data_IF_093519219101
#
_entry.id   IF_093519219101
#
_cell.length_a   1.000
_cell.length_b   1.000
_cell.length_c   1.000
_cell.angle_alpha   90.00
_cell.angle_beta   90.00
_cell.angle_gamma   90.00
#
_symmetry.space_group_name_H-M   'P 1'
#
loop_
_entity.id
_entity.type
_entity.pdbx_description
1 polymer ?
#
# COMPACT_ATOMS: atom_id res chain seq x y z
N UNK A 1 -23.84 25.84 -13.12
CA UNK A 1 -22.51 24.94 -12.60
C UNK A 1 -22.24 24.22 -13.25
N UNK A 2 -21.17 24.32 -13.76
CA UNK A 2 -20.39 23.50 -14.95
C UNK A 2 -19.63 22.03 -13.25
N UNK A 3 -20.27 21.01 -14.15
CA UNK A 3 -19.99 19.29 -13.67
C UNK A 3 -18.04 19.51 -13.26
N UNK A 4 -17.64 19.89 -12.44
CA UNK A 4 -15.44 19.42 -12.58
C UNK A 4 -15.74 17.97 -13.00
N UNK A 5 -15.28 18.03 -14.45
CA UNK A 5 -14.64 16.47 -14.21
C UNK A 5 -14.24 15.87 -13.35
N UNK A 6 -14.09 14.54 -12.91
CA UNK A 6 -13.49 13.72 -11.82
C UNK A 6 -12.41 13.21 -12.70
N UNK A 7 -11.05 13.56 -12.14
CA UNK A 7 -9.86 13.73 -12.87
C UNK A 7 -9.63 12.15 -12.78
N UNK A 8 -9.56 11.11 -13.64
CA UNK A 8 -8.88 9.87 -13.64
C UNK A 8 -8.00 9.68 -13.08
N UNK A 9 -7.32 8.33 -12.23
CA UNK A 9 -6.16 8.11 -11.75
C UNK A 9 -4.84 8.24 -12.38
N UNK A 10 -4.85 8.37 -13.45
CA UNK A 10 -3.59 8.63 -14.39
C UNK A 10 -3.75 10.05 -14.74
N UNK A 11 -4.69 11.31 -14.64
CA UNK A 11 -4.67 12.40 -14.36
C UNK A 11 -4.31 13.11 -12.86
N UNK A 12 -4.11 12.63 -12.12
CA UNK A 12 -3.83 12.67 -10.78
C UNK A 12 -1.85 12.66 -10.60
N UNK A 13 -1.38 12.38 -11.24
CA UNK A 13 -0.17 12.55 -11.46
C UNK A 13 0.65 11.04 -11.72
N UNK A 14 0.00 9.71 -11.95
CA UNK A 14 0.45 8.78 -11.78
C UNK A 14 0.50 8.35 -13.40
N UNK A 15 0.52 9.38 -14.35
CA UNK A 15 1.12 9.24 -15.72
C UNK A 15 2.96 9.25 -15.55
N UNK A 16 3.13 8.76 -16.80
CA UNK A 16 4.55 8.83 -16.89
C UNK A 16 5.34 9.89 -17.19
N UNK A 17 4.80 11.31 -16.92
CA UNK A 17 5.07 12.86 -16.92
C UNK A 17 5.29 13.36 -15.86
N UNK A 18 4.89 12.60 -14.51
CA UNK A 18 5.01 13.39 -13.34
C UNK A 18 4.03 12.79 -11.86
N UNK A 19 4.63 13.15 -10.62
CA UNK A 19 5.35 13.39 -10.16
C UNK A 19 6.22 12.20 -9.35
N UNK A 20 6.09 11.17 -9.41
CA UNK A 20 6.96 10.37 -8.98
C UNK A 20 8.29 9.98 -9.47
N UNK A 21 9.51 9.99 -8.87
CA UNK A 21 10.90 9.17 -9.28
C UNK A 21 10.90 8.44 -8.81
N UNK A 22 11.09 7.33 -9.96
CA UNK A 22 11.54 5.94 -9.66
C UNK A 22 12.87 5.70 -10.11
N UNK A 23 13.66 5.47 -8.71
CA UNK A 23 14.91 4.73 -9.15
C UNK A 23 14.69 3.75 -8.60
N UNK A 24 16.02 2.54 -9.44
CA UNK A 24 17.01 1.12 -9.60
C UNK A 24 16.91 1.03 -8.39
N UNK A 25 16.69 0.11 -7.54
CA UNK A 25 17.50 0.03 -6.67
C UNK A 25 17.53 -1.61 -6.39
N UNK A 26 17.94 -2.02 -5.55
CA UNK A 26 17.98 -3.88 -5.12
C UNK A 26 17.89 -3.92 -3.95
N UNK A 27 17.06 -4.93 -3.90
CA UNK A 27 16.11 -5.80 -3.01
C UNK A 27 16.47 -7.09 -2.81
N UNK A 28 17.05 -7.39 -1.39
CA UNK A 28 17.44 -8.67 -1.10
C UNK A 28 16.80 -9.75 -0.31
N UNK A 29 16.10 -10.92 -0.48
CA UNK A 29 14.93 -11.31 0.36
C UNK A 29 16.12 -12.90 0.08
N UNK A 30 16.00 -13.17 1.77
CA UNK A 30 17.05 -14.79 2.21
C UNK A 30 18.12 -15.00 0.99
N UNK A 31 18.65 -14.15 0.79
CA UNK A 31 20.35 -14.69 0.12
C UNK A 31 19.69 -14.15 -1.57
N UNK A 32 18.47 -13.90 -2.29
CA UNK A 32 18.36 -13.83 -3.25
C UNK A 32 18.02 -12.25 -3.67
N UNK A 33 18.71 -11.83 -4.61
CA UNK A 33 18.54 -10.43 -5.45
C UNK A 33 18.03 -10.49 -5.89
N UNK A 34 16.89 -8.93 -6.37
CA UNK A 34 15.86 -8.47 -6.66
C UNK A 34 16.15 -6.95 -7.57
N UNK A 35 15.95 -6.69 -8.66
CA UNK A 35 15.52 -5.34 -9.13
C UNK A 35 14.68 -4.51 -8.40
N UNK A 36 14.15 -3.63 -7.54
CA UNK A 36 13.36 -2.92 -7.54
C UNK A 36 12.98 -1.28 -7.53
N UNK A 37 12.38 -0.72 -7.17
CA UNK A 37 12.33 0.38 -7.56
C UNK A 37 12.28 1.52 -6.75
N UNK A 38 13.11 2.52 -5.98
CA UNK A 38 12.49 3.50 -5.28
C UNK A 38 11.99 4.35 -5.45
N UNK A 39 10.74 4.93 -4.35
CA UNK A 39 9.68 5.51 -4.51
C UNK A 39 10.51 7.21 -4.29
N UNK A 40 10.05 7.91 -5.08
CA UNK A 40 10.66 9.77 -4.38
C UNK A 40 9.29 10.49 -4.86
N UNK A 41 8.22 11.03 -4.28
CA UNK A 41 7.45 11.76 -4.47
C UNK A 41 7.75 13.26 -4.30
N UNK A 42 7.77 13.48 -5.73
CA UNK A 42 8.48 14.95 -5.92
C UNK A 42 7.26 16.17 -5.70
N UNK A 43 6.38 15.88 -6.03
CA UNK A 43 5.29 16.96 -6.44
C UNK A 43 3.55 16.53 -6.42
N UNK A 44 3.15 15.83 -5.77
CA UNK A 44 2.04 15.26 -5.38
C UNK A 44 0.96 16.40 -5.12
N UNK A 45 0.09 16.79 -5.23
CA UNK A 45 -0.78 17.47 -4.72
C UNK A 45 -1.76 16.92 -4.10
N UNK A 46 -1.28 16.61 -3.22
CA UNK A 46 -1.28 15.37 -1.92
C UNK A 46 -3.21 15.87 -1.05
N UNK A 47 -3.21 17.00 -0.69
CA UNK A 47 -4.38 17.70 -0.43
C UNK A 47 -5.77 18.02 -1.58
N UNK A 48 -5.22 17.92 -2.29
CA UNK A 48 -6.39 17.57 -3.11
C UNK A 48 -6.79 16.11 -3.66
N UNK A 49 -5.64 15.34 -3.88
CA UNK A 49 -5.68 13.53 -3.51
C UNK A 49 -6.86 13.19 -2.47
N UNK A 50 -6.70 13.59 -0.97
CA UNK A 50 -6.49 13.28 -0.01
C UNK A 50 -8.57 13.71 -0.17
N UNK A 51 -8.74 14.92 -0.38
CA UNK A 51 -10.21 15.91 -0.56
C UNK A 51 -10.83 14.78 -1.97
N UNK A 52 -10.26 14.56 -2.61
CA UNK A 52 -10.80 13.69 -3.53
C UNK A 52 -11.60 12.36 -3.34
N UNK A 53 -10.54 11.60 -2.15
CA UNK A 53 -11.06 10.00 -2.26
C UNK A 53 -12.37 10.34 -0.56
N UNK A 54 -11.63 11.52 0.29
CA UNK A 54 -13.05 11.92 0.94
C UNK A 54 -14.46 12.22 0.37
N UNK A 55 -14.43 12.67 -0.75
CA UNK A 55 -15.93 13.25 -1.86
C UNK A 55 -16.07 11.97 -2.61
N UNK A 56 -15.24 11.46 -2.93
CA UNK A 56 -15.54 10.26 -3.79
C UNK A 56 -15.40 8.43 -3.67
N UNK A 57 -16.26 7.97 -3.39
CA UNK A 57 -16.49 6.52 -2.56
C UNK A 57 -16.21 5.51 -3.66
N UNK A 58 -16.01 6.21 -4.78
CA UNK A 58 -15.65 5.14 -6.12
C UNK A 58 -13.62 5.52 -6.68
N UNK A 59 -13.25 6.20 -5.83
CA UNK A 59 -11.95 6.57 -6.33
C UNK A 59 -10.64 5.73 -5.64
N UNK A 60 -11.16 4.92 -4.92
CA UNK A 60 -10.31 3.90 -4.27
C UNK A 60 -10.62 2.71 -5.29
N UNK A 61 -11.72 1.95 -5.44
CA UNK A 61 -12.06 1.20 -6.49
C UNK A 61 -11.72 1.21 -7.42
N UNK A 62 -11.36 2.31 -8.60
CA UNK A 62 -11.16 2.60 -9.46
C UNK A 62 -8.98 1.86 -9.66
N UNK A 63 -8.49 1.93 -8.75
CA UNK A 63 -7.61 0.70 -9.28
C UNK A 63 -7.38 -0.45 -9.36
N UNK A 64 -8.91 -1.34 -9.24
CA UNK A 64 -8.95 -2.46 -9.33
C UNK A 64 -8.49 -2.94 -10.38
N UNK A 65 -8.28 -1.91 -11.66
CA UNK A 65 -8.25 -2.51 -13.04
C UNK A 65 -6.48 -2.08 -13.08
N UNK A 66 -6.08 -1.53 -11.78
CA UNK A 66 -4.54 -1.14 -11.97
C UNK A 66 -4.00 -1.08 -11.38
N UNK A 67 -3.54 -2.55 -10.68
CA UNK A 67 -2.94 -3.64 -9.19
C UNK A 67 -1.84 -2.32 -9.58
N UNK A 68 -0.43 -2.20 -10.27
CA UNK A 68 0.82 -1.64 -10.43
C UNK A 68 0.52 0.26 -9.79
N UNK A 69 -0.27 0.54 -10.77
CA UNK A 69 -0.91 1.93 -9.99
C UNK A 69 -1.57 2.00 -8.31
N UNK A 70 -2.09 1.26 -8.07
CA UNK A 70 -2.33 0.94 -6.68
C UNK A 70 -0.81 1.09 -5.70
N UNK A 71 -0.28 0.09 -6.15
CA UNK A 71 1.20 -0.02 -5.43
C UNK A 71 1.92 0.89 -5.31
N UNK A 72 1.71 1.57 -6.12
CA UNK A 72 2.66 3.33 -6.47
C UNK A 72 2.05 4.12 -5.77
N UNK A 73 0.54 4.38 -5.76
CA UNK A 73 -0.24 5.20 -4.95
C UNK A 73 -0.07 4.86 -3.52
N UNK A 74 0.35 3.23 -2.72
CA UNK A 74 0.79 3.25 -1.57
C UNK A 74 1.47 3.53 -1.31
N UNK A 75 3.03 3.53 -2.10
CA UNK A 75 4.18 3.90 -1.90
C UNK A 75 4.25 4.90 -1.95
N UNK A 76 3.74 5.92 -2.46
CA UNK A 76 3.69 7.42 -2.25
C UNK A 76 3.45 8.13 -0.98
N UNK A 77 1.88 7.09 -0.84
CA UNK A 77 1.49 7.40 1.08
C UNK A 77 2.44 7.40 1.89
N UNK A 78 3.47 6.24 1.93
CA UNK A 78 4.19 6.04 2.74
C UNK A 78 5.62 6.69 2.74
N UNK A 79 5.87 7.18 1.80
CA UNK A 79 7.05 8.30 1.28
C UNK A 79 6.36 9.69 2.36
N UNK A 80 5.02 10.06 1.40
CA UNK A 80 4.60 11.38 2.33
C UNK A 80 4.18 11.50 3.79
N UNK A 81 4.41 9.91 4.27
CA UNK A 81 4.36 9.60 5.49
C UNK A 81 5.61 9.89 6.39
N UNK A 82 6.99 10.10 5.66
CA UNK A 82 8.45 9.78 6.24
C UNK A 82 9.13 8.86 6.11
N UNK A 83 8.41 7.59 5.40
CA UNK A 83 9.46 6.54 4.68
C UNK A 83 10.37 6.50 3.90
N UNK A 84 11.39 6.06 3.97
CA UNK A 84 12.24 4.97 3.05
C UNK A 84 11.60 4.18 2.12
N UNK A 85 10.90 4.32 1.02
CA UNK A 85 10.05 3.19 0.46
C UNK A 85 10.90 2.63 -1.01
N UNK A 86 10.99 1.26 -0.85
CA UNK A 86 11.15 0.55 -1.98
C UNK A 86 9.48 -0.20 -2.09
N UNK A 87 9.10 0.31 -3.84
CA UNK A 87 8.27 -0.51 -4.61
C UNK A 87 9.02 -1.91 -5.16
N UNK A 88 8.21 -3.25 -5.09
CA UNK A 88 8.50 -4.29 -5.22
C UNK A 88 8.42 -4.84 -6.85
N UNK A 89 9.75 -5.56 -7.67
CA UNK A 89 9.25 -6.20 -8.66
C UNK A 89 7.91 -6.78 -9.00
N UNK A 90 7.44 -6.86 -9.94
CA UNK A 90 5.89 -7.18 -10.26
C UNK A 90 5.84 -8.94 -10.36
N UNK A 91 6.84 -9.16 -10.48
CA UNK A 91 7.58 -10.59 -10.66
C UNK A 91 8.27 -10.97 -9.46
N UNK A 92 8.43 -12.13 -8.76
CA UNK A 92 8.91 -12.81 -7.29
C UNK A 92 8.79 -11.48 -6.36
N UNK A 93 7.89 -11.08 -5.60
CA UNK A 93 7.93 -10.08 -4.92
C UNK A 93 7.49 -10.90 -3.52
N UNK A 94 7.22 -12.42 -3.85
CA UNK A 94 7.03 -12.83 -2.20
C UNK A 94 6.16 -12.47 -1.43
N UNK A 95 4.90 -11.99 -2.26
CA UNK A 95 3.64 -11.48 -1.43
C UNK A 95 3.90 -10.22 -0.69
N UNK A 96 4.59 -8.98 -1.21
CA UNK A 96 5.27 -7.66 -0.61
C UNK A 96 5.17 -6.77 -1.98
N UNK A 97 4.22 -6.13 -2.03
CA UNK A 97 4.57 -5.40 -3.16
C UNK A 97 5.30 -3.87 -2.64
N UNK A 98 5.21 -3.05 -1.27
CA UNK A 98 5.45 -1.88 -1.20
C UNK A 98 6.23 -2.57 0.12
N UNK A 99 7.62 -1.96 0.38
CA UNK A 99 8.89 -2.18 1.24
C UNK A 99 8.73 -0.54 2.24
N UNK A 100 8.12 -0.51 3.49
CA UNK A 100 8.29 1.04 3.62
C UNK A 100 9.47 0.86 4.67
N UNK A 101 10.43 1.81 5.20
CA UNK A 101 11.18 1.55 6.23
C UNK A 101 11.55 3.31 6.78
N UNK A 102 10.83 3.39 8.48
CA UNK A 102 11.12 4.49 8.35
C UNK A 102 12.65 3.98 9.77
N UNK A 103 13.58 5.25 9.21
CA UNK A 103 14.78 5.24 10.17
C UNK A 103 14.63 6.22 11.32
N UNK A 104 15.58 6.02 12.94
CA UNK A 104 15.13 6.87 13.85
C UNK A 104 15.98 6.24 14.93
N UNK A 105 15.80 6.63 16.56
CA UNK A 105 16.00 5.97 17.37
C UNK A 105 15.58 4.50 17.20
N UNK A 106 14.95 3.90 16.51
CA UNK A 106 14.18 2.74 16.21
C UNK A 106 14.18 2.42 14.61
N UNK A 107 14.72 1.29 14.10
CA UNK A 107 14.58 1.19 12.55
C UNK A 107 12.78 0.44 12.56
N UNK A 108 12.13 0.99 12.02
CA UNK A 108 10.81 0.30 11.59
C UNK A 108 10.60 -0.21 10.18
N UNK A 109 10.81 -1.48 9.87
CA UNK A 109 10.31 -1.75 8.42
C UNK A 109 8.73 -2.65 8.18
N UNK A 110 8.41 -2.02 7.86
CA UNK A 110 6.65 -2.41 7.20
C UNK A 110 7.03 -3.15 5.60
N UNK A 111 6.28 -4.31 5.57
CA UNK A 111 5.90 -5.00 4.48
C UNK A 111 4.58 -4.92 3.96
N UNK A 112 3.93 -4.25 3.27
CA UNK A 112 2.32 -4.27 2.76
C UNK A 112 2.36 -4.64 1.17
N UNK A 113 1.70 -5.44 1.67
CA UNK A 113 0.94 -5.96 0.21
C UNK A 113 -0.64 -5.53 -0.39
N UNK A 114 -0.37 -4.85 -1.14
CA UNK A 114 -1.74 -4.53 -1.88
C UNK A 114 -2.38 -5.23 -2.61
N UNK A 115 -4.00 -5.24 -2.48
CA UNK A 115 -5.15 -5.86 -3.15
C UNK A 115 -6.08 -5.21 -3.42
N UNK A 116 -5.79 -4.57 -4.79
CA UNK A 116 -6.54 -3.67 -5.37
C UNK A 116 -7.92 -4.67 -6.42
N UNK A 117 -8.69 -4.34 -5.26
CA UNK A 117 -9.77 -5.10 -5.80
C UNK A 117 -11.04 -4.47 -5.89
N UNK A 118 -11.90 -4.88 -6.44
CA UNK A 118 -13.50 -3.93 -7.09
C UNK A 118 -14.62 -4.11 -5.62
N UNK A 119 -15.18 -3.47 -5.42
CA UNK A 119 -16.35 -3.82 -4.61
C UNK A 119 -17.28 -5.09 -4.35
N UNK A 120 -16.93 -5.64 -2.96
CA UNK A 120 -17.49 -7.03 -2.97
C UNK A 120 -16.76 -8.58 -3.15
N UNK A 121 -15.41 -7.97 -3.57
CA UNK A 121 -14.34 -8.98 -3.61
C UNK A 121 -13.70 -8.65 -2.51
N UNK A 122 -13.40 -9.39 -1.83
CA UNK A 122 -12.94 -9.90 -0.52
C UNK A 122 -11.93 -10.15 -0.08
N UNK A 123 -10.88 -9.68 0.42
CA UNK A 123 -9.33 -10.35 0.75
C UNK A 123 -10.10 -11.33 1.75
N UNK A 124 -9.00 -12.49 1.40
CA UNK A 124 -9.31 -13.81 2.19
C UNK A 124 -8.62 -14.28 2.91
N UNK A 125 -9.06 -15.05 4.18
CA UNK A 125 -8.06 -15.16 5.12
C UNK A 125 -6.38 -16.19 4.67
N UNK A 126 -6.45 -16.65 3.21
CA UNK A 126 -4.93 -17.20 2.94
C UNK A 126 -4.43 -15.97 2.61
N UNK A 127 -4.91 -14.90 1.82
CA UNK A 127 -4.29 -13.46 1.55
C UNK A 127 -3.92 -13.54 2.91
N UNK A 128 -4.09 -13.32 3.98
CA UNK A 128 -3.35 -12.91 5.22
C UNK A 128 -2.50 -13.77 5.62
N UNK A 129 -2.92 -14.98 5.52
CA UNK A 129 -2.00 -16.45 6.28
C UNK A 129 -0.44 -15.80 5.22
N UNK A 130 -0.40 -15.98 3.92
CA UNK A 130 0.50 -15.34 3.18
C UNK A 130 1.28 -14.36 3.40
N UNK A 131 0.82 -13.25 4.63
CA UNK A 131 1.62 -11.96 4.65
C UNK A 131 2.08 -12.39 6.05
N UNK A 132 1.44 -13.22 6.90
CA UNK A 132 2.03 -13.72 8.02
C UNK A 132 3.24 -14.98 7.76
N UNK A 133 3.24 -16.08 6.71
CA UNK A 133 4.32 -16.71 6.17
C UNK A 133 5.41 -15.61 5.97
N UNK A 134 5.18 -14.35 4.76
CA UNK A 134 6.28 -13.96 4.66
C UNK A 134 7.06 -13.02 5.86
N UNK A 135 6.23 -12.56 6.85
CA UNK A 135 7.10 -12.09 8.04
C UNK A 135 7.54 -12.92 8.67
N UNK A 136 7.17 -14.47 8.91
CA UNK A 136 8.26 -15.59 9.17
C UNK A 136 9.48 -15.47 8.44
N UNK A 137 9.29 -15.56 7.40
CA UNK A 137 10.70 -15.90 6.72
C UNK A 137 11.29 -14.22 6.48
N UNK A 138 11.22 -13.20 6.53
CA UNK A 138 11.95 -11.71 6.52
C UNK A 138 11.86 -11.43 8.29
N UNK A 139 13.32 -11.35 9.04
CA UNK A 139 13.90 -11.72 10.17
C UNK A 139 13.98 -9.71 10.17
N UNK A 140 14.39 -8.80 9.44
CA UNK A 140 14.27 -7.98 8.70
C UNK A 140 12.78 -7.13 9.03
N UNK A 141 11.52 -7.50 9.00
CA UNK A 141 10.39 -6.83 8.99
C UNK A 141 9.69 -6.90 10.48
N UNK A 142 9.61 -5.59 10.80
CA UNK A 142 8.70 -5.45 11.60
C UNK A 142 7.54 -5.72 12.00
N UNK A 143 6.76 -4.78 10.83
CA UNK A 143 5.45 -5.52 10.77
C UNK A 143 4.68 -6.02 8.96
N UNK A 144 3.99 -6.86 9.25
CA UNK A 144 3.45 -6.76 7.62
C UNK A 144 1.55 -6.18 7.44
N UNK A 145 1.52 -5.74 6.65
CA UNK A 145 0.31 -4.39 6.23
C UNK A 145 -0.36 -5.57 5.62
N UNK A 146 -1.54 -5.79 4.97
CA UNK A 146 -2.42 -6.44 4.15
C UNK A 146 -3.36 -5.08 3.80
N UNK A 147 -2.96 -3.94 2.79
CA UNK A 147 -4.33 -3.31 2.31
C UNK A 147 -5.17 -3.10 1.07
N UNK A 148 -6.16 -2.79 1.02
CA UNK A 148 -7.26 -3.17 0.05
C UNK A 148 -7.74 -2.50 -0.08
N UNK A 149 -8.45 -1.87 -1.01
CA UNK A 149 -9.31 -0.56 -1.56
C UNK A 149 -10.69 -1.76 -1.37
N UNK A 150 -10.97 -3.15 -0.93
CA UNK A 150 -12.02 -3.29 -0.57
C UNK A 150 -12.40 -3.39 0.52
N UNK A 151 -12.76 -4.90 1.09
CA UNK A 151 -13.23 -5.46 2.25
C UNK A 151 -12.14 -7.07 2.96
N UNK A 152 -12.55 -6.96 3.87
CA UNK A 152 -12.03 -8.66 4.40
C UNK A 152 -13.41 -9.41 4.35
N UNK A 153 -12.63 -10.65 4.49
CA UNK A 153 -13.89 -11.77 4.46
C UNK A 153 -14.64 -11.67 5.99
N UNK A 154 -15.45 -11.83 6.30
CA UNK A 154 -16.25 -11.63 7.71
C UNK A 154 -15.02 -13.04 8.25
N UNK A 155 -14.91 -12.48 10.18
CA UNK A 155 -13.95 -13.06 10.94
C UNK A 155 -12.75 -12.79 10.90
N UNK A 156 -11.94 -12.26 9.53
CA UNK A 156 -10.75 -11.92 9.52
C UNK A 156 -10.26 -11.05 10.20
N UNK A 157 -11.64 -9.74 10.41
CA UNK A 157 -10.92 -8.32 11.65
C UNK A 157 -11.47 -8.95 12.90
N UNK A 158 -12.23 -9.76 13.77
CA UNK A 158 -12.87 -10.32 14.84
C UNK A 158 -12.36 -11.43 14.83
N UNK A 159 -11.69 -12.20 14.49
CA UNK A 159 -11.33 -13.60 14.78
C UNK A 159 -10.11 -13.70 15.30
N UNK A 160 -9.85 -14.55 16.73
CA UNK A 160 -8.98 -14.94 16.78
C UNK A 160 -7.58 -15.38 16.49
N UNK A 161 -7.96 -15.97 15.34
CA UNK A 161 -6.57 -16.53 14.16
C UNK A 161 -5.67 -15.47 13.82
N UNK A 162 -5.76 -13.61 13.82
CA UNK A 162 -5.62 -12.99 13.50
C UNK A 162 -4.74 -11.73 14.57
N UNK A 163 -5.65 -12.14 15.72
CA UNK A 163 -6.05 -10.79 16.51
C UNK A 163 -4.42 -10.67 17.50
N UNK A 164 -4.20 -11.81 17.61
CA UNK A 164 -2.85 -12.30 18.55
C UNK A 164 -1.53 -11.42 17.78
N UNK A 165 -1.79 -11.47 16.31
CA UNK A 165 -0.63 -10.85 15.72
C UNK A 165 -0.82 -9.07 15.31
N UNK A 166 -2.19 -8.79 15.83
CA UNK A 166 -2.90 -6.78 15.44
C UNK A 166 -2.49 -6.54 16.81
N UNK A 167 -2.27 -4.82 16.90
CA UNK A 167 -1.82 -4.47 15.36
C UNK A 167 -0.35 -4.44 15.64
N UNK A 168 0.23 -5.17 16.66
CA UNK A 168 1.86 -4.88 16.18
C UNK A 168 2.34 -5.70 15.19
N UNK A 169 2.29 -6.71 15.14
CA UNK A 169 3.19 -7.70 13.88
C UNK A 169 1.80 -7.61 12.23
N UNK A 170 0.79 -7.51 12.70
CA UNK A 170 -0.18 -7.59 11.57
C UNK A 170 -0.89 -6.25 11.66
N UNK A 171 -1.06 -5.71 10.58
CA UNK A 171 -2.11 -4.48 10.60
C UNK A 171 -2.97 -4.81 8.97
N UNK A 172 -4.50 -4.56 9.33
CA UNK A 172 -5.04 -5.09 7.90
C UNK A 172 -5.64 -3.70 7.68
N UNK A 173 -5.86 -3.20 6.47
CA UNK A 173 -6.23 -1.86 6.07
C UNK A 173 -7.18 -1.87 5.13
N UNK A 174 -8.50 -2.30 5.25
CA UNK A 174 -9.65 -2.12 4.13
C UNK A 174 -9.82 -0.60 3.83
N UNK A 175 -10.35 0.01 2.49
CA UNK A 175 -11.03 0.91 2.06
C UNK A 175 -10.98 2.10 2.94
N UNK A 176 -11.79 2.11 3.62
CA UNK A 176 -12.41 3.38 4.90
C UNK A 176 -11.54 3.33 5.90
N UNK A 177 -10.59 2.24 6.51
CA UNK A 177 -9.62 2.60 6.91
C UNK A 177 -7.96 2.99 6.63
N UNK A 178 -7.85 2.92 4.62
CA UNK A 178 -7.03 3.64 4.05
C UNK A 178 -7.42 4.64 3.68
N UNK A 179 -8.50 5.12 3.46
CA UNK A 179 -8.82 6.75 3.27
C UNK A 179 -8.83 7.54 4.74
N UNK A 180 -9.02 6.94 5.79
CA UNK A 180 -9.02 7.14 6.90
C UNK A 180 -7.13 8.09 7.44
N UNK A 181 -6.47 6.61 7.03
CA UNK A 181 -4.80 7.01 7.53
C UNK A 181 -4.14 7.58 6.04
N UNK A 182 -5.17 7.90 4.75
CA UNK A 182 -4.35 8.86 3.94
C UNK A 182 -4.79 10.36 4.04
N UNK A 183 -5.92 10.43 5.36
CA UNK A 183 -6.43 11.90 5.69
C UNK A 183 -5.40 12.28 7.13
N UNK A 184 -4.98 11.31 7.46
CA UNK A 184 -4.03 11.48 8.75
C UNK A 184 -2.47 11.58 8.34
N UNK A 185 -1.87 11.02 6.52
CA UNK A 185 -1.18 11.72 6.66
C UNK A 185 -0.88 13.37 6.09
N UNK A 186 0.23 14.19 6.43
CA UNK A 186 0.26 15.77 6.65
C UNK A 186 1.45 16.03 5.54
#
# INVERSE_FOLDING_TARGET
LGLRRIPHPDELGFTNQEPVLLLQSTVSFHGAVADGQLIRCLSIPWEAIVKEIERNPTFLPQFSTQHRRFEEFLAASYERAGFEVTLTPQRGDRGRDVIATLRGLITVRILDQAKAYKPGHLVTHDDVRAMLGTLSTDSNASKGVVTTTSDFQPGILSGDEFQRFMPNRLELKNGAQLTKWLSDIK
#
